data_IF_170104270915
#
_entry.id   IF_170104270915
#
_cell.length_a   1.000
_cell.length_b   1.000
_cell.length_c   1.000
_cell.angle_alpha   90.00
_cell.angle_beta   90.00
_cell.angle_gamma   90.00
#
_symmetry.space_group_name_H-M   'P 1'
#
loop_
_entity.id
_entity.type
_entity.pdbx_description
1 polymer ?
#
# COMPACT_ATOMS: atom_id res chain seq x y z
N UNK A 1 2.46 13.05 8.01
CA UNK A 1 1.49 11.75 8.48
C UNK A 1 0.38 12.01 7.78
N UNK A 2 -0.84 11.05 7.59
CA UNK A 2 -1.98 11.70 7.37
C UNK A 2 -2.85 12.10 8.29
N UNK A 3 -3.82 13.42 7.93
CA UNK A 3 -4.25 13.75 9.03
C UNK A 3 -5.64 13.05 9.29
N UNK A 4 -6.46 13.23 10.35
CA UNK A 4 -7.58 12.21 10.36
C UNK A 4 -9.04 13.48 10.80
N UNK A 5 -9.65 12.32 9.91
CA UNK A 5 -11.08 13.20 9.92
C UNK A 5 -12.28 12.37 10.18
N UNK A 6 -13.32 12.46 10.62
CA UNK A 6 -14.57 11.81 10.91
C UNK A 6 -15.48 12.06 9.75
N UNK A 7 -16.23 11.60 9.60
CA UNK A 7 -17.33 11.55 8.75
C UNK A 7 -18.32 12.61 8.50
N UNK A 8 -18.59 12.83 9.67
CA UNK A 8 -19.11 14.32 9.77
C UNK A 8 -18.73 15.79 9.05
N UNK A 9 -17.34 15.83 9.57
CA UNK A 9 -16.79 16.81 9.01
C UNK A 9 -16.36 16.82 7.40
N UNK A 10 -16.14 15.47 6.49
CA UNK A 10 -16.25 15.35 5.58
C UNK A 10 -17.54 16.11 5.14
N UNK A 11 -18.75 15.36 5.78
CA UNK A 11 -20.09 15.90 4.79
C UNK A 11 -20.19 17.45 4.98
N UNK A 12 -19.75 18.24 5.86
CA UNK A 12 -19.90 19.69 6.12
C UNK A 12 -18.75 20.50 5.10
N UNK A 13 -17.50 19.80 5.19
CA UNK A 13 -16.26 20.44 4.24
C UNK A 13 -15.96 19.89 3.09
N UNK A 14 -16.86 19.36 2.48
CA UNK A 14 -15.98 17.94 1.51
C UNK A 14 -15.30 19.07 -0.24
N UNK A 15 -15.65 20.12 -0.28
CA UNK A 15 -15.30 20.93 -1.42
C UNK A 15 -14.27 21.47 -0.68
N UNK A 16 -13.81 22.21 0.46
CA UNK A 16 -12.61 22.54 0.85
C UNK A 16 -11.28 21.68 1.12
N UNK A 17 -11.79 20.50 1.89
CA UNK A 17 -11.24 19.21 1.71
C UNK A 17 -10.32 18.83 0.54
N UNK A 18 -11.57 18.52 -0.52
CA UNK A 18 -10.97 17.86 -2.09
C UNK A 18 -9.91 19.33 -2.30
N UNK A 19 -9.87 20.47 -2.54
CA UNK A 19 -8.98 21.41 -2.70
C UNK A 19 -7.71 21.34 -2.23
N UNK A 20 -7.44 21.18 -0.41
CA UNK A 20 -6.67 20.86 -0.05
C UNK A 20 -6.18 19.68 -0.59
N UNK A 21 -6.20 18.44 -0.80
CA UNK A 21 -5.99 17.19 -1.09
C UNK A 21 -5.73 17.67 -3.21
N UNK A 22 -6.24 18.15 -3.38
CA UNK A 22 -5.81 18.59 -4.76
C UNK A 22 -4.54 19.04 -4.84
N UNK A 23 -4.96 20.68 -4.59
CA UNK A 23 -3.86 21.35 -4.77
C UNK A 23 -2.64 21.26 -3.50
N UNK A 24 -2.48 20.60 -2.52
CA UNK A 24 -1.71 20.76 -1.45
C UNK A 24 -1.15 19.54 -0.86
N UNK A 25 -1.97 18.38 -2.18
CA UNK A 25 -1.11 16.83 -1.65
C UNK A 25 -1.19 16.86 -0.89
N UNK A 26 -2.56 17.17 0.86
CA UNK A 26 -3.03 16.82 1.49
C UNK A 26 -3.52 15.43 1.68
N UNK A 27 -3.50 14.33 2.69
CA UNK A 27 -3.98 13.08 2.58
C UNK A 27 -4.68 12.68 4.50
N UNK A 28 -5.76 12.23 4.01
CA UNK A 28 -7.02 11.63 5.17
C UNK A 28 -7.42 10.96 5.35
N UNK A 29 -7.21 10.47 6.87
CA UNK A 29 -7.68 9.10 7.08
C UNK A 29 -9.09 9.18 7.28
N UNK A 30 -10.08 8.78 6.97
CA UNK A 30 -11.58 9.16 7.54
C UNK A 30 -11.96 7.80 8.25
N UNK A 31 -12.34 8.36 9.55
CA UNK A 31 -12.66 7.41 10.28
C UNK A 31 -14.49 7.34 10.70
N UNK A 32 -14.85 6.67 11.79
CA UNK A 32 -16.05 5.75 12.24
C UNK A 32 -15.80 6.05 13.63
N UNK A 33 -16.22 6.82 14.21
CA UNK A 33 -15.27 6.75 15.88
C UNK A 33 -14.22 6.46 15.96
N UNK A 34 -13.86 5.47 16.93
CA UNK A 34 -12.03 5.44 16.44
C UNK A 34 -11.94 4.23 15.32
N UNK A 35 -12.38 3.94 14.68
CA UNK A 35 -12.29 2.68 13.24
C UNK A 35 -12.18 3.41 12.05
N UNK A 36 -10.52 3.48 11.58
CA UNK A 36 -10.07 4.03 10.05
C UNK A 36 -11.20 3.28 8.93
N UNK A 37 -11.98 4.16 7.81
CA UNK A 37 -12.71 3.44 7.04
C UNK A 37 -12.23 3.72 5.45
N UNK A 38 -11.52 4.58 5.35
CA UNK A 38 -10.94 4.99 3.55
C UNK A 38 -9.90 5.95 4.21
N UNK A 39 -9.19 6.14 2.94
CA UNK A 39 -8.09 7.23 3.06
C UNK A 39 -8.37 8.08 1.18
N UNK A 40 -8.54 9.35 2.06
CA UNK A 40 -8.66 10.23 0.37
C UNK A 40 -6.96 10.97 0.40
N UNK A 41 -6.79 10.64 -0.55
CA UNK A 41 -5.42 11.11 -1.43
C UNK A 41 -5.57 11.23 -2.54
N UNK A 42 -4.50 12.29 -2.99
CA UNK A 42 -4.58 12.88 -4.15
C UNK A 42 -4.69 11.87 -5.28
N UNK A 43 -4.93 12.29 -6.51
CA UNK A 43 -5.33 11.05 -7.90
C UNK A 43 -3.85 10.69 -8.51
N UNK A 44 -3.28 11.53 -8.83
CA UNK A 44 -1.52 11.02 -8.95
C UNK A 44 -1.30 10.18 -8.10
N UNK A 45 -1.35 10.35 -6.48
CA UNK A 45 -0.86 9.12 -5.70
C UNK A 45 -1.49 8.02 -6.15
N UNK A 46 -2.94 8.28 -5.83
CA UNK A 46 -3.50 6.48 -6.16
C UNK A 46 -2.96 6.24 -7.58
N UNK A 47 -2.83 6.68 -8.45
CA UNK A 47 -1.98 6.21 -9.25
C UNK A 47 -0.83 6.00 -9.62
N UNK A 48 -0.07 6.28 -8.80
CA UNK A 48 1.05 5.70 -8.76
C UNK A 48 0.92 4.44 -7.63
N UNK A 49 0.59 4.54 -6.81
CA UNK A 49 0.21 2.94 -5.87
C UNK A 49 -0.41 1.72 -6.83
N UNK A 50 -1.00 2.39 -8.05
CA UNK A 50 -2.11 1.40 -8.80
C UNK A 50 -0.72 0.83 -9.77
N UNK A 51 0.03 1.68 -10.17
CA UNK A 51 1.40 1.05 -10.87
C UNK A 51 2.06 0.30 -10.51
N UNK A 52 2.49 0.87 -9.20
CA UNK A 52 3.45 0.01 -8.19
C UNK A 52 2.69 -1.02 -8.12
N UNK A 53 1.91 -1.48 -7.30
CA UNK A 53 1.24 -2.74 -7.10
C UNK A 53 0.78 -3.64 -8.26
N UNK A 54 0.74 -3.20 -9.59
CA UNK A 54 0.92 -3.74 -10.95
C UNK A 54 2.23 -4.49 -10.84
N UNK A 55 3.29 -3.09 -11.31
CA UNK A 55 4.81 -3.63 -11.11
C UNK A 55 5.07 -5.24 -10.38
N UNK A 56 4.51 -4.94 -9.12
CA UNK A 56 5.37 -5.69 -7.99
C UNK A 56 4.66 -6.90 -7.71
N UNK A 57 2.78 -6.91 -8.75
CA UNK A 57 2.40 -8.27 -9.30
C UNK A 57 3.04 -8.79 -10.29
N UNK A 58 3.55 -8.33 -11.19
CA UNK A 58 4.04 -8.77 -12.17
C UNK A 58 5.42 -9.76 -12.05
N UNK A 59 6.06 -8.83 -10.98
CA UNK A 59 7.81 -9.68 -10.31
C UNK A 59 7.06 -10.61 -9.66
N UNK A 60 6.37 -10.80 -8.76
CA UNK A 60 5.77 -12.01 -8.10
C UNK A 60 4.97 -13.20 -9.13
N UNK A 61 4.59 -12.66 -10.10
CA UNK A 61 4.24 -13.83 -11.21
C UNK A 61 5.22 -14.50 -12.36
N UNK A 62 6.43 -13.56 -12.08
CA UNK A 62 7.79 -13.76 -13.08
C UNK A 62 8.43 -14.64 -12.12
N UNK A 63 8.43 -14.71 -10.52
CA UNK A 63 9.11 -15.81 -9.73
C UNK A 63 8.41 -17.18 -9.67
N UNK A 64 6.42 -16.91 -9.54
CA UNK A 64 6.53 -18.09 -9.61
C UNK A 64 5.62 -18.71 -10.77
N UNK A 65 5.92 -18.21 -12.08
CA UNK A 65 6.16 -19.09 -13.13
C UNK A 65 7.63 -19.56 -13.61
N UNK A 66 8.97 -19.49 -12.56
CA UNK A 66 10.30 -19.48 -12.66
C UNK A 66 9.87 -20.63 -11.83
N UNK A 67 9.52 -20.86 -10.49
CA UNK A 67 9.56 -21.39 -9.67
C UNK A 67 8.42 -23.00 -10.12
N UNK A 68 7.55 -23.06 -11.01
CA UNK A 68 6.91 -23.48 -11.80
C UNK A 68 7.56 -25.20 -11.66
N UNK A 69 6.55 -26.33 -10.92
CA UNK A 69 7.54 -27.57 -10.75
C UNK A 69 8.09 -27.53 -9.63
N UNK A 70 8.71 -26.91 -8.97
CA UNK A 70 9.62 -26.54 -7.65
C UNK A 70 9.03 -27.41 -6.39
N UNK A 71 8.96 -28.23 -5.42
CA UNK A 71 8.09 -28.30 -4.21
C UNK A 71 8.24 -27.24 -3.65
N UNK A 72 7.28 -27.09 -2.87
CA UNK A 72 7.19 -25.43 -1.97
C UNK A 72 8.02 -26.20 -0.84
N UNK A 73 8.19 -27.08 -0.49
CA UNK A 73 9.10 -27.75 0.69
C UNK A 73 10.38 -27.07 0.29
N UNK A 74 11.19 -27.19 -1.13
CA UNK A 74 12.77 -27.01 -1.40
C UNK A 74 12.62 -25.67 -1.38
N UNK A 75 11.39 -24.64 -1.87
CA UNK A 75 11.35 -22.80 -2.27
C UNK A 75 11.63 -22.58 -0.63
N UNK A 76 10.71 -22.87 0.16
CA UNK A 76 11.09 -22.63 1.54
C UNK A 76 12.30 -22.60 2.25
N UNK A 77 13.19 -23.99 1.91
CA UNK A 77 14.31 -23.84 2.71
C UNK A 77 14.83 -22.98 2.42
N UNK A 78 15.39 -22.51 0.61
CA UNK A 78 16.18 -21.57 0.20
C UNK A 78 15.98 -20.14 0.10
N UNK A 79 14.46 -19.73 0.80
CA UNK A 79 13.77 -18.57 1.26
C UNK A 79 14.60 -18.20 2.76
N UNK A 80 14.12 -19.36 3.75
CA UNK A 80 14.91 -19.60 4.97
C UNK A 80 16.56 -19.29 5.17
N UNK A 81 17.10 -19.95 4.26
CA UNK A 81 18.57 -19.78 4.39
C UNK A 81 19.26 -18.26 3.47
N UNK A 82 18.53 -17.99 3.11
CA UNK A 82 18.58 -16.32 2.31
C UNK A 82 18.45 -14.94 3.66
N UNK A 83 17.23 -15.76 3.96
CA UNK A 83 17.09 -14.30 4.94
C UNK A 83 18.16 -14.72 6.26
N UNK A 84 17.96 -15.94 6.77
CA UNK A 84 19.51 -16.47 7.31
C UNK A 84 20.89 -15.50 7.36
N UNK A 85 21.32 -15.76 6.32
CA UNK A 85 22.10 -15.33 5.07
C UNK A 85 22.24 -13.64 5.38
N UNK A 86 21.08 -12.85 4.99
CA UNK A 86 20.74 -11.49 4.84
C UNK A 86 21.03 -10.84 6.37
N UNK A 87 19.97 -11.72 7.32
CA UNK A 87 20.44 -11.14 9.10
C UNK A 87 21.65 -11.13 9.73
N UNK A 88 22.64 -11.93 9.15
CA UNK A 88 23.82 -11.89 9.34
C UNK A 88 24.80 -10.90 8.97
N UNK A 89 24.49 -9.99 8.00
CA UNK A 89 25.08 -9.24 7.38
C UNK A 89 24.51 -7.47 7.95
N UNK A 90 23.37 -7.28 8.90
CA UNK A 90 22.54 -6.36 9.38
C UNK A 90 23.16 -6.06 10.44
#
# INVERSE_FOLDING_TARGET
>A
MPKELNALKIRKSLGEILEEVYYRGEEYIIKRGKKPMAVLIPVTEFDNLKKQRQKDMQVFNKIRERAKGIPSKEIQADVEEAVRAARKRA
#
